data_IF_149344592465
#
_entry.id   IF_149344592465
#
_cell.length_a   1.000
_cell.length_b   1.000
_cell.length_c   1.000
_cell.angle_alpha   90.00
_cell.angle_beta   90.00
_cell.angle_gamma   90.00
#
_symmetry.space_group_name_H-M   'P 1'
#
loop_
_entity.id
_entity.type
_entity.pdbx_description
1 polymer ?
#
# COMPACT_ATOMS: atom_id res chain seq x y z
N UNK A 1 6.09 -16.19 1.41
CA UNK A 1 5.31 -15.75 2.76
C UNK A 1 3.73 -16.27 2.42
N UNK A 2 3.04 -16.63 2.92
CA UNK A 2 1.68 -17.01 2.99
C UNK A 2 0.82 -15.55 3.53
N UNK A 3 0.05 -15.08 2.66
CA UNK A 3 -0.66 -13.27 3.05
C UNK A 3 -1.64 -13.48 3.89
N UNK A 4 -2.19 -15.03 4.21
CA UNK A 4 -3.26 -15.16 5.08
C UNK A 4 -2.90 -15.66 6.58
N UNK A 5 -1.52 -15.52 7.11
CA UNK A 5 -0.79 -15.50 8.17
C UNK A 5 0.21 -13.77 8.60
N UNK A 6 -0.59 -13.01 9.31
CA UNK A 6 -0.12 -11.84 9.66
C UNK A 6 0.64 -11.70 10.87
N UNK A 7 0.77 -12.83 11.46
CA UNK A 7 1.61 -13.06 12.50
C UNK A 7 3.03 -12.57 12.79
N UNK A 8 3.78 -12.57 11.62
CA UNK A 8 5.10 -12.12 11.38
C UNK A 8 4.99 -10.90 10.73
N UNK A 9 4.29 -10.04 10.67
CA UNK A 9 4.09 -8.70 10.05
C UNK A 9 4.18 -7.47 10.82
N UNK A 10 6.24 -7.38 10.95
CA UNK A 10 5.90 -5.76 11.21
C UNK A 10 5.42 -4.75 11.55
N UNK A 11 4.49 -4.81 12.96
CA UNK A 11 3.55 -3.74 13.27
C UNK A 11 4.23 -2.18 13.68
N UNK A 12 4.98 -2.01 13.70
CA UNK A 12 5.57 -0.85 13.78
C UNK A 12 7.16 -0.77 13.12
N UNK A 13 7.32 -0.10 11.89
CA UNK A 13 8.68 0.36 11.55
C UNK A 13 9.47 1.35 11.86
N UNK A 14 10.74 1.42 12.14
CA UNK A 14 11.42 2.97 11.91
C UNK A 14 11.20 3.25 10.42
N UNK A 15 11.51 5.09 10.23
CA UNK A 15 11.69 5.47 8.82
C UNK A 15 12.71 5.27 8.20
N UNK A 16 13.84 5.17 9.19
CA UNK A 16 15.04 4.77 8.24
C UNK A 16 15.20 3.30 7.98
N UNK A 17 14.20 2.55 8.19
CA UNK A 17 13.75 1.09 7.64
C UNK A 17 12.94 1.22 6.74
N UNK A 18 12.56 2.20 5.91
CA UNK A 18 11.43 2.19 4.57
C UNK A 18 12.75 2.84 3.23
N UNK A 19 12.12 2.37 2.73
CA UNK A 19 12.38 1.99 1.14
C UNK A 19 12.27 3.22 0.42
N UNK A 20 12.84 4.43 0.02
CA UNK A 20 12.45 5.47 -0.69
C UNK A 20 11.28 6.37 0.27
N UNK A 21 12.32 6.53 1.48
CA UNK A 21 11.34 7.43 2.47
C UNK A 21 11.03 8.20 1.93
N UNK A 22 11.51 9.42 0.84
CA UNK A 22 11.15 10.52 0.40
C UNK A 22 10.11 10.40 -0.21
N UNK A 23 9.41 9.45 -0.98
CA UNK A 23 8.38 9.17 -1.54
C UNK A 23 6.84 8.47 -1.01
N UNK A 24 7.15 8.55 0.65
CA UNK A 24 6.29 7.64 1.48
C UNK A 24 4.83 8.16 1.81
N UNK A 25 4.69 9.77 1.37
CA UNK A 25 3.33 10.58 1.41
C UNK A 25 2.80 10.12 0.21
N UNK A 26 3.58 9.95 -0.80
CA UNK A 26 2.31 9.66 -1.75
C UNK A 26 1.89 8.13 -1.90
N UNK A 27 2.81 7.20 -1.18
CA UNK A 27 2.59 5.80 -0.80
C UNK A 27 1.30 5.85 0.13
N UNK A 28 1.60 6.26 1.27
CA UNK A 28 0.09 6.36 1.94
C UNK A 28 -1.05 6.85 1.60
N UNK A 29 -0.89 8.31 0.81
CA UNK A 29 -1.92 8.93 0.04
C UNK A 29 -2.68 8.09 -0.67
N UNK A 30 -1.66 6.96 -1.88
CA UNK A 30 -2.52 6.40 -2.88
C UNK A 30 -3.21 4.97 -1.67
N UNK A 31 -2.62 4.32 -0.78
CA UNK A 31 -2.81 3.13 0.15
C UNK A 31 -3.94 3.95 0.61
N UNK A 32 -4.31 5.28 1.15
CA UNK A 32 -5.43 5.85 1.78
C UNK A 32 -6.80 6.02 0.74
N UNK A 33 -6.20 6.03 -0.72
CA UNK A 33 -7.59 6.07 -1.43
C UNK A 33 -7.91 4.71 -2.27
N UNK A 34 -7.32 3.48 -1.60
CA UNK A 34 -7.97 2.08 -1.92
C UNK A 34 -8.68 1.46 -0.42
N UNK A 35 -7.86 1.71 0.81
CA UNK A 35 -8.17 1.11 1.70
C UNK A 35 -8.74 1.58 3.29
N UNK A 36 -8.92 3.30 2.82
CA UNK A 36 -8.66 3.79 3.95
C UNK A 36 -7.37 4.16 4.76
N UNK A 37 -7.79 4.49 5.77
CA UNK A 37 -6.38 4.82 6.76
C UNK A 37 -5.83 3.97 7.58
N UNK A 38 -4.89 3.40 6.67
CA UNK A 38 -4.32 1.82 6.94
C UNK A 38 -2.65 2.03 7.63
N UNK A 39 -2.26 3.50 7.92
CA UNK A 39 -0.72 3.31 8.06
C UNK A 39 -1.00 4.65 8.92
N UNK A 40 -0.41 4.32 10.27
CA UNK A 40 -0.29 5.36 11.21
C UNK A 40 0.97 6.04 10.95
N UNK A 41 1.11 7.29 11.03
CA UNK A 41 2.54 7.93 10.64
C UNK A 41 2.69 8.73 12.26
N UNK A 42 3.85 8.06 12.78
CA UNK A 42 4.16 9.20 13.92
C UNK A 42 5.71 9.33 13.87
N UNK A 43 6.04 9.86 14.64
CA UNK A 43 7.80 10.94 14.43
C UNK A 43 8.77 10.42 14.08
N UNK A 44 9.21 8.73 14.43
CA UNK A 44 10.05 8.14 13.79
C UNK A 44 10.06 6.51 13.19
N UNK A 45 8.65 6.74 12.67
CA UNK A 45 8.11 5.24 12.97
C UNK A 45 7.04 5.38 11.85
N UNK A 46 6.02 3.98 10.88
CA UNK A 46 5.44 4.10 10.85
C UNK A 46 4.34 2.76 11.71
N UNK A 47 3.50 2.48 11.40
CA UNK A 47 2.52 1.63 12.37
C UNK A 47 1.48 1.07 11.16
N UNK A 48 1.60 0.04 11.11
CA UNK A 48 0.62 -1.05 10.65
C UNK A 48 -0.84 -0.70 11.36
N UNK A 49 -1.90 -0.30 10.50
CA UNK A 49 -3.28 -0.08 11.10
C UNK A 49 -4.06 -0.90 10.50
N UNK A 50 -4.30 -2.24 10.27
CA UNK A 50 -5.12 -2.42 9.00
C UNK A 50 -6.97 -2.35 9.54
N UNK A 51 -8.09 -2.03 8.72
CA UNK A 51 -8.77 -2.15 8.68
C UNK A 51 -9.69 -3.10 8.48
N UNK A 52 -9.46 -4.16 7.91
CA UNK A 52 -10.10 -5.45 8.65
C UNK A 52 -9.97 -6.22 9.78
N UNK A 53 -10.30 -6.94 10.32
CA UNK A 53 -10.11 -7.79 11.36
C UNK A 53 -10.62 -9.21 10.96
N UNK A 54 -9.91 -10.24 10.55
CA UNK A 54 -8.10 -9.68 10.42
C UNK A 54 -8.07 -8.97 9.00
N UNK A 55 -6.94 -8.53 8.90
CA UNK A 55 -6.52 -7.78 7.69
C UNK A 55 -6.67 -8.89 6.39
N UNK A 56 -7.10 -7.62 5.56
CA UNK A 56 -6.80 -8.92 3.92
C UNK A 56 -5.97 -8.91 3.29
N UNK A 57 -5.63 -9.75 2.62
CA UNK A 57 -4.64 -9.88 1.68
C UNK A 57 -3.71 -8.98 1.16
N UNK A 58 -4.80 -8.42 0.50
CA UNK A 58 -4.59 -7.11 -0.31
C UNK A 58 -3.95 -5.77 0.48
N UNK A 59 -4.72 -5.86 1.96
CA UNK A 59 -4.06 -4.87 3.09
C UNK A 59 -2.77 -5.14 3.18
N UNK A 60 -2.30 -6.67 3.50
CA UNK A 60 -1.18 -6.63 4.17
C UNK A 60 0.02 -6.64 2.69
N UNK A 61 -0.37 -6.67 1.77
CA UNK A 61 0.65 -6.72 0.56
C UNK A 61 0.71 -5.03 0.22
N UNK A 62 -0.36 -4.28 0.46
CA UNK A 62 0.08 -2.74 0.51
C UNK A 62 1.16 -2.39 1.51
N UNK A 63 0.56 -2.94 3.08
CA UNK A 63 1.94 -2.65 3.77
C UNK A 63 3.41 -2.67 3.09
N UNK A 64 3.53 -4.23 3.10
CA UNK A 64 4.84 -4.68 2.56
C UNK A 64 5.26 -4.25 1.29
N UNK A 65 4.28 -3.49 0.46
CA UNK A 65 4.37 -2.48 -0.65
C UNK A 65 5.06 -1.32 -0.25
N UNK A 66 4.33 -0.89 0.78
CA UNK A 66 4.47 0.43 1.46
C UNK A 66 5.95 0.53 2.04
N UNK A 67 6.41 -0.44 2.47
CA UNK A 67 7.97 -0.06 3.10
C UNK A 67 8.71 -0.62 2.29
N UNK A 68 8.83 -1.49 1.15
CA UNK A 68 9.61 -2.00 0.47
C UNK A 68 8.89 -1.69 -0.83
N UNK A 69 8.80 -0.70 -1.93
CA UNK A 69 8.03 -0.61 -3.16
C UNK A 69 8.83 -1.70 -4.34
N UNK A 70 9.92 -1.91 -4.17
CA UNK A 70 10.54 -2.81 -4.88
C UNK A 70 10.72 -4.59 -4.51
N UNK A 71 8.95 -4.72 -3.89
CA UNK A 71 8.66 -6.56 -3.23
C UNK A 71 9.37 -7.48 -4.11
N UNK A 72 9.21 -8.64 -4.37
CA UNK A 72 9.71 -9.89 -5.06
C UNK A 72 8.31 -9.62 -6.04
N UNK A 73 8.52 -10.09 -6.99
CA UNK A 73 7.92 -10.06 -8.47
C UNK A 73 6.50 -11.45 -7.57
N UNK A 74 6.96 -12.52 -7.68
CA UNK A 74 5.69 -13.01 -6.90
C UNK A 74 5.02 -12.82 -5.86
N UNK A 75 5.58 -11.83 -5.21
CA UNK A 75 4.47 -11.26 -4.26
C UNK A 75 3.64 -10.05 -5.14
N UNK A 76 4.38 -9.27 -5.88
CA UNK A 76 3.34 -8.46 -6.48
C UNK A 76 1.96 -8.88 -7.60
N UNK A 77 2.84 -9.92 -8.00
CA UNK A 77 1.43 -10.62 -8.61
C UNK A 77 0.52 -11.30 -8.41
N UNK A 78 0.09 -11.31 -6.68
CA UNK A 78 -0.78 -11.58 -5.78
C UNK A 78 -1.36 -9.95 -5.69
N UNK A 79 -1.34 -8.79 -6.13
CA UNK A 79 -2.16 -7.76 -6.08
C UNK A 79 -3.23 -8.05 -6.92
N UNK A 80 -4.50 -7.47 -6.70
CA UNK A 80 -5.02 -7.48 -7.84
C UNK A 80 -6.04 -5.87 -7.54
N UNK A 81 -6.84 -5.91 -8.43
CA UNK A 81 -7.80 -4.58 -8.69
C UNK A 81 -7.05 -3.45 -8.35
N UNK A 82 -7.34 -2.31 -7.75
CA UNK A 82 -6.92 -1.12 -7.51
C UNK A 82 -5.22 -1.03 -7.23
N UNK A 83 -4.96 -2.34 -6.31
CA UNK A 83 -3.89 -2.34 -5.36
C UNK A 83 -2.77 -2.75 -6.75
N UNK A 84 -3.15 -3.34 -7.59
CA UNK A 84 -2.45 -3.90 -8.74
C UNK A 84 -2.00 -2.61 -9.76
N UNK A 85 -3.03 -1.91 -10.35
CA UNK A 85 -3.00 -1.07 -10.96
C UNK A 85 -1.63 0.49 -10.32
N UNK A 86 -2.16 0.43 -8.97
CA UNK A 86 -1.14 1.44 -8.05
C UNK A 86 0.27 1.09 -8.33
N UNK A 87 0.55 -0.28 -8.08
CA UNK A 87 2.05 -0.60 -7.87
C UNK A 87 2.48 -0.66 -9.69
N UNK A 88 2.06 -0.95 -10.63
CA UNK A 88 2.47 -0.39 -12.33
C UNK A 88 2.89 0.57 -12.09
N UNK A 89 1.44 1.72 -12.06
CA UNK A 89 1.73 3.44 -12.14
C UNK A 89 2.91 3.33 -11.75
N UNK A 90 3.23 3.15 -9.81
CA UNK A 90 4.14 3.99 -9.39
C UNK A 90 5.52 3.57 -9.51
N UNK A 91 5.98 2.06 -10.46
CA UNK A 91 6.91 1.50 -11.63
C UNK A 91 7.05 2.58 -12.82
N UNK A 92 5.80 2.59 -13.21
CA UNK A 92 6.29 3.47 -14.60
C UNK A 92 6.32 4.81 -14.35
N UNK A 93 5.79 5.60 -13.23
CA UNK A 93 6.18 7.10 -13.07
C UNK A 93 4.82 7.79 -13.25
N UNK A 94 3.59 7.10 -13.29
CA UNK A 94 2.25 7.42 -13.94
C UNK A 94 1.11 7.18 -12.86
N UNK A 95 1.47 7.76 -11.25
CA UNK A 95 0.40 7.84 -10.25
C UNK A 95 -0.74 9.18 -10.86
N UNK A 96 -0.03 9.89 -11.51
CA UNK A 96 -0.97 11.10 -11.88
C UNK A 96 -2.16 10.82 -12.67
N UNK A 97 -2.20 9.78 -13.47
CA UNK A 97 -2.72 8.94 -14.35
C UNK A 97 -3.95 8.03 -13.74
N UNK A 98 -3.35 7.66 -13.08
CA UNK A 98 -4.17 5.91 -11.94
C UNK A 98 -5.13 6.78 -10.90
N UNK A 99 -4.24 8.46 -10.42
CA UNK A 99 -5.45 8.82 -9.58
C UNK A 99 -6.68 9.35 -10.45
N UNK A 100 -6.86 10.03 -11.88
CA UNK A 100 -7.64 10.43 -12.56
C UNK A 100 -8.66 9.01 -12.59
N UNK A 101 -8.11 7.90 -12.97
CA UNK A 101 -8.97 6.70 -13.19
C UNK A 101 -9.82 6.29 -11.90
N UNK A 102 -9.30 6.11 -10.49
CA UNK A 102 -9.16 5.81 -9.48
C UNK A 102 -10.39 6.89 -9.10
N UNK A 103 -10.31 8.26 -9.35
CA UNK A 103 -11.28 9.28 -8.94
C UNK A 103 -12.76 8.85 -9.86
N UNK A 104 -12.30 8.75 -11.62
CA UNK A 104 -13.70 8.75 -12.27
C UNK A 104 -14.42 7.24 -12.05
N UNK A 105 -13.49 5.93 -11.69
CA UNK A 105 -14.51 4.69 -11.25
C UNK A 105 -15.13 5.35 -10.10
N UNK A 106 -14.65 5.80 -8.80
CA UNK A 106 -16.18 6.24 -7.33
C UNK A 106 -16.96 7.09 -8.12
N UNK A 107 -16.88 7.77 -9.32
CA UNK A 107 -18.08 8.50 -9.24
C UNK A 107 -18.74 7.68 -10.52
N UNK A 108 -18.25 6.87 -10.81
CA UNK A 108 -19.52 5.99 -11.68
C UNK A 108 -20.21 4.92 -10.80
N UNK A 109 -19.75 4.75 -9.97
CA UNK A 109 -20.23 4.26 -8.92
C UNK A 109 -21.46 4.53 -7.63
N UNK A 110 -21.82 6.30 -8.44
CA UNK A 110 -22.68 6.98 -7.83
C UNK A 110 -24.14 7.19 -8.73
#
# INVERSE_FOLDING_TARGET
MDLSDSSSVPRLVLRSNVSELERSDDRISCLKGIFGTTIGVNEDSFEWCPDDRPPSPQELLGWLWFLEPNIDVNLKSKASGQLSKLMIAYDEGSLDSWWKQLIEEMQSLQ
#
